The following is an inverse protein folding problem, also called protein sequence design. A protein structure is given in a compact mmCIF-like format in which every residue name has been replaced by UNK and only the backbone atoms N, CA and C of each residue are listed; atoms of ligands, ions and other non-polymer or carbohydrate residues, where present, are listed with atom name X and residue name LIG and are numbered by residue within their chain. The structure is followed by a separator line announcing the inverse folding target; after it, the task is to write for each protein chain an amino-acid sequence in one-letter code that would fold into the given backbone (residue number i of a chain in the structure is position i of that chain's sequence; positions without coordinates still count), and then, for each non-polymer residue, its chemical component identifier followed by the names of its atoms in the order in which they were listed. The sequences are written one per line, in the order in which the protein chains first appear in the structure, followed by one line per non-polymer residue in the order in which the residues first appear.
data_IF_630522866623
#
_entry.id   IF_630522866623
#
_cell.length_a   1.000
_cell.length_b   1.000
_cell.length_c   1.000
_cell.angle_alpha   90.00
_cell.angle_beta   90.00
_cell.angle_gamma   90.00
#
_symmetry.space_group_name_H-M   'P 1'
#
loop_
_entity.id
_entity.type
_entity.pdbx_description
1 polymer ?
#
# COMPACT_ATOMS: atom_id res chain seq x y z
N UNK A 1 18.18 8.64 6.67
CA UNK A 1 17.62 9.29 5.24
C UNK A 1 16.66 9.55 5.73
N UNK A 2 15.67 10.27 5.11
CA UNK A 2 13.77 10.28 5.15
C UNK A 2 13.15 9.24 3.90
N UNK A 3 12.34 8.33 4.23
CA UNK A 3 12.23 7.35 3.77
C UNK A 3 10.95 7.63 2.55
N UNK A 4 11.39 8.40 1.12
CA UNK A 4 10.72 8.93 0.23
C UNK A 4 11.05 7.98 -1.16
N UNK A 5 10.10 8.81 -1.75
CA UNK A 5 10.14 8.43 -3.39
C UNK A 5 11.42 8.96 -4.14
N UNK A 6 11.34 10.27 -3.98
CA UNK A 6 12.93 10.78 -4.38
C UNK A 6 14.03 10.08 -3.95
N UNK A 7 14.26 9.86 -2.73
CA UNK A 7 15.68 9.02 -1.99
C UNK A 7 15.45 7.44 -2.87
N UNK A 8 14.54 7.20 -3.04
CA UNK A 8 14.63 5.29 -3.25
C UNK A 8 14.14 5.35 -5.06
N UNK A 9 14.31 6.05 -6.06
CA UNK A 9 14.02 6.55 -7.07
C UNK A 9 12.88 6.33 -7.99
N UNK A 10 11.58 6.20 -6.90
CA UNK A 10 10.15 5.78 -7.06
C UNK A 10 9.63 6.87 -7.41
N UNK A 11 9.71 8.19 -8.13
CA UNK A 11 9.07 8.81 -8.21
C UNK A 11 7.58 8.80 -9.38
N UNK A 12 7.71 8.04 -10.08
CA UNK A 12 6.51 7.60 -10.93
C UNK A 12 5.61 6.67 -10.04
N UNK A 13 4.39 6.86 -9.95
CA UNK A 13 3.44 6.10 -9.07
C UNK A 13 2.91 5.12 -10.42
N UNK A 14 2.65 4.20 -10.01
CA UNK A 14 1.63 3.15 -10.61
C UNK A 14 -0.03 3.64 -10.83
N UNK A 15 -0.73 3.99 -11.64
CA UNK A 15 -2.01 3.86 -11.88
C UNK A 15 -3.01 3.03 -10.44
N UNK A 16 -3.78 3.53 -10.01
CA UNK A 16 -4.53 3.27 -8.80
C UNK A 16 -5.62 2.40 -9.76
N UNK A 17 -5.24 0.42 -9.49
CA UNK A 17 -6.04 -0.28 -9.48
C UNK A 17 -6.87 -1.04 -8.63
N UNK A 18 -6.43 -1.03 -7.47
CA UNK A 18 -6.90 -1.62 -6.10
C UNK A 18 -7.42 -0.61 -5.06
N UNK A 19 -8.49 -0.51 -4.86
CA UNK A 19 -9.04 0.37 -3.23
C UNK A 19 -9.02 -0.82 -2.47
N UNK A 20 -8.68 -0.60 -1.49
CA UNK A 20 -8.24 -1.13 0.24
C UNK A 20 -8.85 -0.64 1.29
N UNK A 21 -10.07 -0.75 1.65
CA UNK A 21 -10.65 -0.56 2.73
C UNK A 21 -9.78 -1.12 4.34
N UNK A 22 -8.98 0.12 4.35
CA UNK A 22 -8.22 -0.89 5.89
C UNK A 22 -6.87 -0.67 5.76
N UNK A 23 -6.36 0.24 6.83
CA UNK A 23 -4.79 0.42 6.99
C UNK A 23 -3.91 -0.41 7.83
N UNK A 24 -4.56 -1.76 8.38
CA UNK A 24 -3.60 -2.22 9.05
C UNK A 24 -2.42 -3.01 8.46
N UNK A 25 -1.75 -3.59 9.79
CA UNK A 25 -0.82 -4.41 9.54
C UNK A 25 -0.88 -5.68 8.10
N UNK A 26 -1.71 -6.28 8.65
CA UNK A 26 -2.42 -7.90 7.94
C UNK A 26 -2.76 -7.29 6.31
N UNK A 27 -2.92 -6.38 6.03
CA UNK A 27 -3.41 -5.80 4.01
C UNK A 27 -1.76 -5.47 4.35
N UNK A 28 -1.09 -4.52 4.73
CA UNK A 28 0.08 -4.32 4.73
C UNK A 28 1.88 -5.71 4.10
N UNK A 29 1.57 -6.64 4.67
CA UNK A 29 2.09 -7.33 5.10
C UNK A 29 1.86 -8.98 4.47
N UNK A 30 0.42 -8.56 3.92
CA UNK A 30 -0.27 -9.81 3.15
C UNK A 30 -0.70 -9.35 1.67
N UNK A 31 -1.53 -8.39 1.80
CA UNK A 31 -2.52 -8.25 0.50
C UNK A 31 -1.48 -7.28 -0.34
N UNK A 32 -0.94 -6.01 0.31
CA UNK A 32 -0.09 -5.44 -0.90
C UNK A 32 1.51 -5.89 -0.98
N UNK A 33 1.98 -6.80 -0.05
CA UNK A 33 2.84 -7.67 -0.54
C UNK A 33 2.78 -8.27 -1.77
N UNK A 34 1.61 -9.16 -1.88
CA UNK A 34 1.20 -9.79 -2.86
C UNK A 34 1.20 -9.29 -4.13
N UNK A 35 0.38 -8.03 -3.87
CA UNK A 35 0.74 -6.77 -5.36
C UNK A 35 2.32 -6.44 -5.77
N UNK A 36 2.83 -6.32 -4.81
CA UNK A 36 4.26 -5.85 -5.17
C UNK A 36 4.68 -6.92 -5.60
N UNK A 37 4.96 -8.20 -5.31
CA UNK A 37 5.36 -9.68 -6.09
C UNK A 37 4.76 -9.33 -7.23
N UNK A 38 3.80 -9.22 -7.42
CA UNK A 38 3.40 -9.24 -8.82
C UNK A 38 3.51 -8.03 -10.07
N UNK A 39 3.89 -6.93 -9.34
CA UNK A 39 4.06 -5.61 -10.11
C UNK A 39 5.90 -6.08 -10.62
N UNK A 40 6.69 -6.46 -9.26
CA UNK A 40 7.78 -7.00 -9.88
C UNK A 40 7.89 -8.12 -10.70
N UNK A 41 7.00 -9.33 -10.84
CA UNK A 41 7.34 -10.30 -11.29
C UNK A 41 7.13 -10.75 -13.09
N UNK A 42 5.42 -9.89 -12.83
CA UNK A 42 4.75 -10.30 -13.80
C UNK A 42 4.64 -8.76 -14.94
N UNK A 43 4.65 -7.45 -14.36
CA UNK A 43 4.51 -5.88 -14.24
C UNK A 43 3.05 -5.70 -14.47
N UNK A 44 2.19 -6.39 -13.35
CA UNK A 44 1.00 -6.11 -13.34
C UNK A 44 0.44 -4.94 -12.69
N UNK A 45 1.62 -3.49 -13.22
CA UNK A 45 1.32 -2.36 -12.89
C UNK A 45 -0.01 -2.04 -11.86
N UNK A 46 0.19 -2.24 -10.68
CA UNK A 46 -0.96 -1.93 -9.78
C UNK A 46 -0.67 -1.24 -8.56
N UNK A 47 -1.35 0.29 -8.88
CA UNK A 47 -1.06 0.97 -7.54
C UNK A 47 -2.47 0.46 -6.15
N UNK A 48 -1.94 0.88 -5.35
CA UNK A 48 -3.56 0.69 -4.34
C UNK A 48 -3.64 1.83 -3.23
N UNK A 49 -4.75 2.20 -3.83
CA UNK A 49 -5.43 3.33 -2.93
C UNK A 49 -6.07 3.04 -1.51
N UNK A 50 -5.47 3.45 -0.58
CA UNK A 50 -5.81 2.97 0.81
C UNK A 50 -6.77 4.06 1.30
N UNK A 51 -8.12 3.60 1.76
CA UNK A 51 -9.13 4.07 2.39
C UNK A 51 -9.26 4.06 3.85
N UNK A 52 -8.99 4.90 4.70
CA UNK A 52 -9.24 4.85 6.37
C UNK A 52 -10.48 4.65 6.52
N UNK A 53 -10.88 3.50 7.36
CA UNK A 53 -12.37 3.23 7.64
C UNK A 53 -12.84 3.37 9.39
N UNK A 54 -11.71 4.47 10.32
CA UNK A 54 -12.17 5.32 11.37
C UNK A 54 -11.52 6.45 10.99
N UNK A 55 -11.52 7.26 12.48
CA UNK A 55 -11.91 9.29 12.01
C UNK A 55 -9.75 8.96 12.57
N UNK A 56 -9.60 7.95 13.60
CA UNK A 56 -8.21 7.94 14.15
C UNK A 56 -7.04 6.80 13.29
N UNK A 57 -7.54 6.77 12.25
CA UNK A 57 -6.50 5.33 11.65
C UNK A 57 -4.50 6.10 11.33
N UNK A 58 -4.24 5.49 10.48
CA UNK A 58 -2.94 5.56 9.91
C UNK A 58 -2.16 5.78 8.59
N UNK A 59 -3.07 7.04 8.11
CA UNK A 59 -3.52 7.95 6.53
C UNK A 59 -1.87 8.40 6.77
N UNK A 60 -2.08 9.20 7.91
CA UNK A 60 -0.74 10.26 8.07
C UNK A 60 0.33 9.81 8.01
N UNK A 61 0.86 8.89 8.91
CA UNK A 61 1.67 7.86 9.00
C UNK A 61 2.06 7.13 7.68
N UNK A 62 1.49 6.95 6.76
CA UNK A 62 1.62 6.30 5.50
C UNK A 62 2.09 7.50 4.24
N UNK A 63 1.64 8.62 4.37
CA UNK A 63 1.42 9.61 3.52
C UNK A 63 2.94 10.21 3.83
N UNK A 64 3.10 10.74 5.27
CA UNK A 64 4.53 10.90 5.64
C UNK A 64 5.51 10.13 5.15
N UNK A 65 5.58 9.06 4.11
CA UNK A 65 6.26 8.35 3.80
C UNK A 65 5.85 8.01 2.31
N UNK A 66 4.92 8.72 1.50
CA UNK A 66 4.64 8.85 0.49
C UNK A 66 3.92 7.28 -0.12
N UNK A 67 3.44 6.81 0.98
CA UNK A 67 3.15 5.18 0.54
C UNK A 67 4.25 4.75 0.92
N UNK A 68 5.16 4.62 1.22
CA UNK A 68 6.22 3.72 1.09
C UNK A 68 6.58 3.13 2.53
N UNK A 69 7.02 1.69 2.63
CA UNK A 69 7.25 1.00 4.04
C UNK A 69 7.82 0.22 3.96
N UNK A 70 8.57 -0.50 4.79
CA UNK A 70 9.13 -2.06 4.86
C UNK A 70 8.75 -3.06 5.74
N UNK A 71 8.73 -3.96 4.73
CA UNK A 71 8.07 -5.55 5.21
C UNK A 71 9.17 -5.68 5.69
N UNK A 72 9.03 -6.66 6.92
CA UNK A 72 10.12 -7.21 7.34
C UNK A 72 9.41 -8.85 7.14
N UNK A 73 10.03 -10.11 6.31
CA UNK A 73 9.88 -11.41 6.29
C UNK A 73 10.35 -11.96 7.45
N UNK A 74 10.11 -12.68 8.40
CA UNK A 74 10.98 -13.60 9.09
C UNK A 74 10.74 -14.95 9.67
N UNK A 75 11.21 -15.96 9.55
CA UNK A 75 10.66 -16.86 9.70
C UNK A 75 11.71 -18.22 10.18
N UNK A 76 11.27 -19.29 10.24
CA UNK A 76 12.33 -20.38 10.20
C UNK A 76 12.50 -21.34 8.45
N UNK A 77 13.58 -21.63 7.96
CA UNK A 77 13.29 -21.96 6.54
C UNK A 77 14.91 -23.05 6.68
N UNK A 78 14.05 -24.56 6.87
CA UNK A 78 15.53 -25.75 7.00
C UNK A 78 16.00 -25.46 8.41
N UNK A 79 15.23 -25.42 9.20
CA UNK A 79 16.26 -25.05 10.80
C UNK A 79 17.42 -23.57 11.00
N UNK A 80 17.01 -22.93 9.97
CA UNK A 80 17.70 -21.65 9.90
C UNK A 80 16.89 -20.56 9.73
N UNK A 81 17.04 -19.85 11.03
CA UNK A 81 16.30 -17.87 10.67
C UNK A 81 16.47 -17.57 9.71
N UNK A 82 15.22 -16.70 8.99
CA UNK A 82 15.64 -16.21 7.99
C UNK A 82 15.10 -14.63 8.55
N UNK A 83 15.34 -13.65 7.95
CA UNK A 83 15.03 -11.99 7.61
C UNK A 83 15.17 -11.70 6.18
N UNK A 84 14.01 -11.63 5.47
CA UNK A 84 14.16 -10.93 4.46
C UNK A 84 13.41 -9.29 4.20
N UNK A 85 14.23 -8.24 3.76
CA UNK A 85 13.34 -7.21 3.80
C UNK A 85 12.94 -6.60 2.30
N UNK A 86 11.77 -5.68 2.58
CA UNK A 86 10.82 -5.94 1.16
C UNK A 86 10.59 -4.16 1.07
N UNK A 87 11.63 -2.92 0.37
CA UNK A 87 10.65 -2.13 0.40
C UNK A 87 9.59 -2.37 -0.63
N UNK A 88 8.18 -1.91 -0.02
CA UNK A 88 7.09 -1.82 -0.49
C UNK A 88 6.54 -0.56 -0.90
N UNK A 89 6.44 -0.70 -2.10
CA UNK A 89 6.12 0.68 -3.00
C UNK A 89 4.90 1.09 -3.40
N UNK A 90 3.53 -0.15 -3.79
CA UNK A 90 2.11 -0.28 -4.54
C UNK A 90 1.15 0.92 -3.90
N UNK A 91 1.70 1.02 -2.25
CA UNK A 91 0.48 2.15 -2.30
C UNK A 91 0.66 3.48 -2.68
N UNK A 92 0.01 4.18 -3.32
CA UNK A 92 0.00 5.51 -4.21
C UNK A 92 -0.88 6.45 -3.39
N UNK A 93 -1.79 5.96 -3.05
CA UNK A 93 -2.87 7.13 -2.05
C UNK A 93 -3.09 6.55 -0.91
N UNK A 94 -3.15 7.39 -0.12
CA UNK A 94 -3.93 6.90 1.25
C UNK A 94 -4.62 8.25 1.85
N UNK A 95 -5.89 7.81 1.90
CA UNK A 95 -7.15 8.98 2.15
C UNK A 95 -7.99 8.53 3.55
N UNK A 96 -8.15 9.90 4.17
CA UNK A 96 -8.87 10.04 5.03
C UNK A 96 -10.81 10.78 4.84
N UNK A 97 -11.42 9.59 4.31
CA UNK A 97 -12.79 10.21 4.31
C UNK A 97 -13.18 11.11 4.69
N UNK A 98 -12.65 11.12 6.50
CA UNK A 98 -13.33 12.01 7.29
C UNK A 98 -12.89 13.43 7.04
N UNK A 99 -11.84 13.61 6.16
CA UNK A 99 -11.32 14.76 6.10
C UNK A 99 -11.37 15.34 4.45
N UNK A 100 -11.45 14.37 3.58
CA UNK A 100 -11.28 14.30 2.51
C UNK A 100 -12.78 13.83 1.49
N UNK A 101 -13.59 13.63 1.83
CA UNK A 101 -14.78 13.07 1.35
C UNK A 101 -14.81 12.54 0.05
N UNK A 102 -14.62 14.07 -1.10
CA UNK A 102 -14.49 14.02 -2.29
C UNK A 102 -13.64 13.34 -2.95
N UNK A 103 -12.20 13.18 -2.33
CA UNK A 103 -10.84 12.53 -2.85
C UNK A 103 -11.48 11.23 -2.77
N UNK A 104 -12.30 10.31 -1.57
CA UNK A 104 -12.97 9.30 -1.55
C UNK A 104 -13.78 8.67 -2.70
N UNK A 105 -14.59 9.71 -3.43
CA UNK A 105 -15.65 9.37 -3.89
C UNK A 105 -14.92 9.20 -5.26
N UNK A 106 -14.12 10.21 -5.51
CA UNK A 106 -13.11 10.36 -6.76
C UNK A 106 -12.59 8.72 -6.96
N UNK A 107 -12.23 8.09 -6.17
CA UNK A 107 -11.79 6.67 -6.04
C UNK A 107 -13.19 5.88 -6.85
N UNK A 108 -14.19 6.32 -6.84
CA UNK A 108 -14.77 5.30 -7.91
C UNK A 108 -14.98 5.88 -9.51
N UNK A 109 -13.83 6.52 -9.35
CA UNK A 109 -13.75 7.33 -11.16
C UNK A 109 -12.43 6.71 -11.84
N UNK A 110 -11.56 6.12 -10.79
CA UNK A 110 -10.45 5.89 -11.45
C UNK A 110 -10.91 4.80 -12.49
N UNK A 111 -10.06 4.64 -13.93
CA UNK A 111 -10.40 4.04 -14.93
C UNK A 111 -9.54 2.39 -14.93
N UNK A 112 -8.52 2.87 -14.31
CA UNK A 112 -7.52 1.36 -13.83
C UNK A 112 -7.96 0.52 -13.05
N UNK A 113 -9.54 0.63 -12.30
CA UNK A 113 -9.86 0.18 -11.31
C UNK A 113 -10.72 -1.32 -11.70
N UNK A 114 -9.25 -2.11 -10.69
CA UNK A 114 -10.01 -3.69 -10.94
C UNK A 114 -10.63 -4.51 -9.55
N UNK A 115 -9.99 -3.98 -8.32
CA UNK A 115 -10.12 -4.71 -7.39
C UNK A 115 -10.75 -3.57 -6.18
N UNK A 116 -11.68 -4.25 -5.31
CA UNK A 116 -11.80 -3.88 -3.71
C UNK A 116 -11.47 -4.94 -2.92
N UNK A 117 -10.58 -4.30 -1.94
CA UNK A 117 -10.42 -5.20 -1.44
C UNK A 117 -10.55 -4.35 -0.03
N UNK A 118 -11.10 -5.68 1.50
CA UNK A 118 -11.46 -4.93 2.81
C UNK A 118 -11.01 -5.72 3.75
N UNK A 119 -10.49 -5.12 4.64
CA UNK A 119 -10.13 -5.53 6.04
C UNK A 119 -10.27 -4.35 7.00
N UNK A 120 -11.71 -4.31 7.63
CA UNK A 120 -11.99 -3.37 8.79
C UNK A 120 -12.15 -3.60 10.24
N UNK A 121 -12.21 -4.41 10.82
CA UNK A 121 -12.52 -5.25 11.80
C UNK A 121 -12.00 -4.35 13.00
#
# INVERSE_FOLDING_TARGET
MKLNRKNTGLEKQLPVKIVQFGEGNFLRAFVDYAFQELNEKINFNAGVAVVQPIDRGLVNMLNDQEGLYTLFLRGVKEGKVIEEKHLISNIVKAIDPYTDFEAYLDLAREEDLEFIISNTT
#
